data_IF_357736634859
#
_entry.id   IF_357736634859
#
_cell.length_a   1.000
_cell.length_b   1.000
_cell.length_c   1.000
_cell.angle_alpha   90.00
_cell.angle_beta   90.00
_cell.angle_gamma   90.00
#
_symmetry.space_group_name_H-M   'P 1'
#
loop_
_entity.id
_entity.type
_entity.pdbx_description
1 polymer ?
#
# COMPACT_ATOMS: atom_id res chain seq x y z
N UNK A 1 0.83 -3.27 -19.48
CA UNK A 1 0.18 -4.56 -19.49
C UNK A 1 -1.27 -4.79 -18.29
N UNK A 2 -1.86 -5.75 -18.38
CA UNK A 2 -2.75 -6.38 -16.64
C UNK A 2 -1.78 -7.09 -16.59
N UNK A 3 -1.16 -6.67 -15.74
CA UNK A 3 0.01 -7.61 -14.73
C UNK A 3 0.35 -7.30 -13.56
N UNK A 4 0.84 -7.74 -12.85
CA UNK A 4 1.43 -7.32 -11.56
C UNK A 4 2.90 -7.23 -11.79
N UNK A 5 3.37 -6.67 -12.72
CA UNK A 5 4.86 -7.13 -12.95
C UNK A 5 5.83 -5.45 -12.82
N UNK A 6 4.45 -4.72 -12.35
CA UNK A 6 5.12 -2.85 -11.85
C UNK A 6 4.48 -2.76 -10.27
N UNK A 7 4.05 -4.41 -9.57
CA UNK A 7 3.40 -4.23 -8.30
C UNK A 7 4.68 -5.02 -7.40
N UNK A 8 4.46 -3.76 -6.11
CA UNK A 8 5.39 -4.69 -5.33
C UNK A 8 4.40 -4.81 -3.77
N UNK A 9 4.24 -5.94 -2.97
CA UNK A 9 3.55 -6.60 -2.07
C UNK A 9 3.99 -6.77 -1.13
N UNK A 10 4.00 -5.67 0.02
CA UNK A 10 4.89 -5.74 1.19
C UNK A 10 4.49 -5.06 2.13
N UNK A 11 3.90 -6.28 3.16
CA UNK A 11 3.12 -5.89 4.57
C UNK A 11 3.80 -4.68 5.25
N UNK A 12 3.48 -3.68 5.59
CA UNK A 12 1.58 -2.96 4.86
C UNK A 12 1.36 -2.39 3.91
N UNK A 13 2.72 -2.11 3.01
CA UNK A 13 2.47 -1.47 1.86
C UNK A 13 1.61 -1.92 0.55
N UNK A 14 1.92 -1.38 -0.38
CA UNK A 14 1.36 -1.76 -1.92
C UNK A 14 1.68 -0.65 -2.72
N UNK A 15 2.18 -1.01 -3.75
CA UNK A 15 3.11 0.01 -4.14
C UNK A 15 3.01 0.12 -6.07
N UNK A 16 2.88 0.23 -6.87
CA UNK A 16 2.71 0.75 -8.24
C UNK A 16 3.97 0.98 -8.91
N UNK A 17 4.71 1.20 -9.70
CA UNK A 17 5.70 1.50 -10.32
C UNK A 17 5.01 2.36 -11.96
N UNK A 18 5.75 2.85 -12.22
CA UNK A 18 6.03 3.57 -13.94
C UNK A 18 6.76 2.92 -14.62
N UNK A 19 6.39 2.94 -15.75
CA UNK A 19 7.10 2.43 -17.10
C UNK A 19 8.64 2.15 -16.65
N UNK A 20 8.97 3.23 -16.64
CA UNK A 20 10.55 3.71 -16.11
C UNK A 20 11.60 3.39 -15.43
N UNK A 21 10.36 3.33 -14.25
CA UNK A 21 11.26 2.63 -12.71
C UNK A 21 11.18 3.67 -11.89
N UNK A 22 11.37 4.34 -12.22
CA UNK A 22 11.31 6.04 -11.20
C UNK A 22 10.66 6.44 -10.45
N UNK A 23 8.93 6.06 -10.84
CA UNK A 23 7.86 6.54 -9.99
C UNK A 23 7.40 6.13 -9.52
N UNK A 24 6.42 6.39 -8.46
CA UNK A 24 5.74 5.39 -7.30
C UNK A 24 4.65 5.58 -6.99
N UNK A 25 3.54 5.10 -6.71
CA UNK A 25 2.46 5.13 -5.58
C UNK A 25 2.42 3.95 -4.73
N UNK A 26 2.65 4.79 -3.70
CA UNK A 26 3.02 3.88 -2.35
C UNK A 26 1.27 4.06 -1.51
N UNK A 27 0.58 3.28 -0.89
CA UNK A 27 -0.06 2.98 -0.17
C UNK A 27 0.19 2.37 1.13
N UNK A 28 -0.71 2.48 2.40
CA UNK A 28 -0.81 1.44 3.50
C UNK A 28 -2.03 1.68 4.42
N UNK A 29 -1.87 0.96 4.64
CA UNK A 29 -3.50 0.41 5.68
C UNK A 29 -3.28 0.45 7.36
N UNK A 30 -3.43 0.87 8.49
CA UNK A 30 -3.51 0.16 10.05
C UNK A 30 -3.89 -1.43 9.73
N UNK A 31 -3.28 -2.03 10.11
CA UNK A 31 -3.89 -3.46 10.79
C UNK A 31 -3.90 -4.18 9.39
N UNK A 32 -3.20 -3.61 8.40
CA UNK A 32 -3.22 -4.48 7.00
C UNK A 32 -3.05 -5.80 7.14
N UNK A 33 -3.79 -7.13 7.32
CA UNK A 33 -3.98 -8.41 6.99
C UNK A 33 -2.73 -9.18 5.91
N UNK A 34 -3.00 -9.01 4.91
CA UNK A 34 -2.72 -9.61 3.65
C UNK A 34 -2.37 -8.42 2.47
N UNK A 35 -1.59 -8.48 1.92
CA UNK A 35 -1.77 -7.23 0.45
C UNK A 35 -1.64 -8.15 -0.54
N UNK A 36 -2.60 -7.67 -1.21
CA UNK A 36 -2.82 -8.35 -2.92
C UNK A 36 -3.07 -7.76 -4.02
N UNK A 37 -2.90 -7.92 -4.92
CA UNK A 37 -3.26 -7.66 -6.28
C UNK A 37 -3.73 -8.43 -7.43
N UNK A 38 -4.84 -8.14 -8.31
CA UNK A 38 -5.26 -9.05 -9.23
C UNK A 38 -4.52 -8.65 -10.99
N UNK A 39 -3.55 -9.25 -11.06
CA UNK A 39 -3.69 -9.13 -12.76
C UNK A 39 -3.73 -8.57 -13.88
N UNK A 40 -5.24 -8.86 -14.00
CA UNK A 40 -6.47 -8.66 -14.74
C UNK A 40 -6.77 -7.19 -14.83
N UNK A 41 -6.66 -6.19 -13.18
CA UNK A 41 -6.81 -5.26 -12.92
C UNK A 41 -5.97 -4.45 -12.81
N UNK A 42 -5.84 -2.78 -12.52
CA UNK A 42 -4.50 -2.04 -12.25
C UNK A 42 -4.42 -1.79 -10.56
N UNK A 43 -5.36 -3.14 -9.91
CA UNK A 43 -5.74 -2.59 -8.28
C UNK A 43 -4.08 -2.98 -7.88
N UNK A 44 -4.06 -2.35 -6.50
CA UNK A 44 -3.54 -2.60 -5.54
C UNK A 44 -3.86 -2.62 -4.15
N UNK A 45 -3.91 -3.55 -3.24
CA UNK A 45 -4.81 -3.77 -1.93
C UNK A 45 -3.87 -3.49 -0.68
N UNK A 46 -3.60 -2.80 0.29
CA UNK A 46 -3.12 -2.96 1.44
C UNK A 46 -4.53 -3.44 2.24
N UNK A 47 -4.73 -4.65 2.22
CA UNK A 47 -6.49 -4.86 3.19
C UNK A 47 -6.03 -5.01 4.31
N UNK A 48 -6.88 -4.19 5.04
CA UNK A 48 -7.29 -3.96 6.31
C UNK A 48 -7.91 -5.31 7.32
N UNK A 49 -7.51 -5.88 8.29
CA UNK A 49 -8.09 -6.61 9.22
C UNK A 49 -9.45 -5.69 9.57
N UNK A 50 -10.39 -5.64 9.16
CA UNK A 50 -11.44 -4.70 9.49
C UNK A 50 -12.07 -5.30 11.11
N UNK A 51 -12.32 -4.48 11.65
CA UNK A 51 -12.46 -5.00 12.89
C UNK A 51 -14.37 -4.81 12.93
N UNK A 52 -15.14 -6.24 12.91
CA UNK A 52 -16.73 -6.01 12.83
C UNK A 52 -17.11 -5.00 13.54
N UNK A 53 -18.01 -3.91 13.44
CA UNK A 53 -18.54 -3.27 14.10
C UNK A 53 -20.00 -3.26 14.15
N UNK A 54 -20.43 -3.40 15.61
CA UNK A 54 -22.16 -3.45 15.77
C UNK A 54 -22.89 -2.86 14.81
N UNK A 55 -24.45 -3.34 14.96
CA UNK A 55 -25.43 -2.11 14.01
C UNK A 55 -25.09 -0.73 15.03
N UNK A 56 -25.02 0.69 14.43
CA UNK A 56 -24.56 1.72 15.07
C UNK A 56 -23.49 2.45 15.48
N UNK A 57 -22.51 0.94 15.56
CA UNK A 57 -21.04 1.72 15.79
C UNK A 57 -19.93 2.43 14.90
N UNK A 58 -19.26 3.54 15.12
CA UNK A 58 -18.58 3.76 14.32
C UNK A 58 -17.21 3.41 14.60
N UNK A 59 -16.40 2.85 13.43
CA UNK A 59 -14.94 3.00 13.78
C UNK A 59 -13.72 3.85 12.36
N UNK A 60 -12.65 3.96 12.57
CA UNK A 60 -11.77 4.90 12.27
C UNK A 60 -10.63 3.93 12.08
N UNK A 61 -10.20 3.73 10.75
CA UNK A 61 -9.14 3.62 10.07
C UNK A 61 -8.13 4.39 9.72
N UNK A 62 -6.69 4.94 9.70
CA UNK A 62 -5.91 5.39 8.98
C UNK A 62 -4.88 4.86 8.26
N UNK A 63 -5.25 5.27 6.86
CA UNK A 63 -4.19 4.93 5.89
C UNK A 63 -3.73 6.05 5.67
N UNK A 64 -2.49 5.62 4.51
CA UNK A 64 -1.71 6.72 3.91
C UNK A 64 -1.30 6.51 2.09
N UNK A 65 -1.45 7.29 1.65
CA UNK A 65 -1.04 7.64 0.41
C UNK A 65 0.26 8.56 -0.04
N UNK A 66 1.86 7.66 -0.75
CA UNK A 66 2.70 8.80 -1.04
C UNK A 66 2.43 8.55 -2.56
N UNK A 67 3.24 10.31 -3.10
CA UNK A 67 4.20 9.67 -4.41
C UNK A 67 5.59 10.04 -4.03
N UNK A 68 6.54 8.99 -4.84
CA UNK A 68 7.86 8.53 -5.01
C UNK A 68 8.60 8.95 -6.03
N UNK A 69 9.58 9.80 -6.40
CA UNK A 69 10.27 9.97 -7.28
C UNK A 69 12.18 9.43 -6.67
N UNK A 70 12.58 8.28 -7.16
CA UNK A 70 13.23 7.63 -7.01
C UNK A 70 13.53 6.21 -7.23
N UNK A 71 14.64 5.43 -7.67
CA UNK A 71 15.21 4.03 -7.82
C UNK A 71 15.20 2.99 -6.34
N UNK A 72 15.68 3.69 -5.01
CA UNK A 72 15.70 3.62 -3.72
C UNK A 72 14.39 3.28 -3.28
N UNK A 73 13.60 2.18 -3.91
CA UNK A 73 12.18 2.34 -2.84
C UNK A 73 12.44 1.45 -1.72
N UNK A 74 13.41 0.22 -1.63
CA UNK A 74 13.84 0.04 -0.30
C UNK A 74 14.44 0.80 1.13
N UNK A 75 14.87 2.20 0.80
CA UNK A 75 15.61 2.75 1.78
C UNK A 75 14.26 3.89 1.83
N UNK A 76 13.38 4.12 0.79
CA UNK A 76 12.19 4.64 1.05
C UNK A 76 11.09 4.01 2.04
N UNK A 77 10.79 2.51 1.79
CA UNK A 77 10.04 2.08 2.68
C UNK A 77 10.26 2.02 3.81
N UNK A 78 11.31 1.98 3.82
CA UNK A 78 12.23 2.08 5.52
C UNK A 78 11.42 3.38 6.29
N UNK A 79 12.17 4.40 5.60
CA UNK A 79 11.38 5.90 5.51
C UNK A 79 10.10 6.30 6.37
N UNK A 80 9.25 5.43 5.19
CA UNK A 80 7.60 5.57 5.58
C UNK A 80 7.42 4.84 6.70
N UNK A 81 7.58 3.95 6.87
CA UNK A 81 7.39 2.97 8.01
C UNK A 81 7.85 3.91 9.19
N UNK A 82 9.08 4.81 9.28
CA UNK A 82 8.85 5.26 10.63
C UNK A 82 8.53 6.14 11.06
N UNK A 83 7.97 6.98 9.45
CA UNK A 83 6.60 7.95 9.66
C UNK A 83 4.75 7.65 10.51
N UNK A 84 4.89 6.60 9.94
CA UNK A 84 3.30 5.81 10.51
C UNK A 84 3.42 5.54 11.62
N UNK A 85 4.83 5.01 12.61
CA UNK A 85 5.00 5.11 13.66
C UNK A 85 4.38 6.34 15.03
N UNK A 86 4.30 7.47 14.06
CA UNK A 86 4.16 8.56 15.02
C UNK A 86 2.95 8.88 15.03
#
# INVERSE_FOLDING_TARGET
>A
AQSNGNKRLEKPFTLARSQNGDRWIITAWEQCDRPWANPPVPCIHSTDRQRRLAPGETGRLRGWLWYYEGTDIQGELKRLRSTMDR
#
